data_IF_538125200061
#
_entry.id   IF_538125200061
#
_cell.length_a   1.000
_cell.length_b   1.000
_cell.length_c   1.000
_cell.angle_alpha   90.00
_cell.angle_beta   90.00
_cell.angle_gamma   90.00
#
_symmetry.space_group_name_H-M   'P 1'
#
loop_
_entity.id
_entity.type
_entity.pdbx_description
1 polymer ?
#
# COMPACT_ATOMS: atom_id res chain seq x y z
N UNK A 1 38.23 13.80 0.08
CA UNK A 1 39.16 14.78 -0.01
C UNK A 1 38.16 16.45 -0.66
N UNK A 2 37.14 16.09 -1.47
CA UNK A 2 36.69 17.10 -1.72
C UNK A 2 35.54 17.72 -0.81
N UNK A 3 34.77 16.68 -0.26
CA UNK A 3 33.88 17.31 0.95
C UNK A 3 34.42 17.76 1.80
N UNK A 4 35.90 17.51 2.30
CA UNK A 4 36.38 18.01 3.52
C UNK A 4 37.20 19.81 3.17
N UNK A 5 37.52 20.13 2.00
CA UNK A 5 37.53 21.60 1.70
C UNK A 5 36.33 22.38 1.74
N UNK A 6 35.19 21.84 1.02
CA UNK A 6 34.07 22.24 0.92
C UNK A 6 33.29 22.40 2.53
N UNK A 7 33.71 21.92 3.49
CA UNK A 7 33.65 21.42 4.98
C UNK A 7 33.78 23.10 5.84
N UNK A 8 35.07 22.89 4.80
CA UNK A 8 36.09 24.27 5.32
C UNK A 8 35.56 25.59 5.46
N UNK A 9 35.76 25.84 3.74
CA UNK A 9 35.58 26.44 2.81
C UNK A 9 33.78 27.15 3.46
N UNK A 10 33.28 26.34 3.57
CA UNK A 10 31.29 26.50 3.55
C UNK A 10 31.00 26.60 5.54
N UNK A 11 32.16 26.25 6.46
CA UNK A 11 31.82 26.63 7.65
C UNK A 11 30.93 27.99 8.17
N UNK A 12 30.82 29.02 7.13
CA UNK A 12 29.88 29.62 7.93
C UNK A 12 28.04 30.02 7.89
N UNK A 13 28.41 28.97 6.57
CA UNK A 13 27.02 29.02 6.02
C UNK A 13 26.24 27.94 6.90
N UNK A 14 24.96 28.53 6.92
CA UNK A 14 23.41 27.74 7.31
C UNK A 14 23.50 26.81 6.34
N UNK A 15 22.35 25.39 7.09
CA UNK A 15 22.11 24.19 6.09
C UNK A 15 21.71 25.20 4.92
N UNK A 16 20.72 26.02 5.18
CA UNK A 16 19.56 26.27 3.83
C UNK A 16 20.76 27.08 2.77
N UNK A 17 21.89 27.89 3.27
CA UNK A 17 22.50 28.35 1.68
C UNK A 17 23.69 27.51 1.54
N UNK A 18 24.04 26.40 2.09
CA UNK A 18 24.18 24.84 1.59
C UNK A 18 23.33 23.94 0.47
N UNK A 19 22.32 24.28 1.13
CA UNK A 19 21.31 23.90 0.24
C UNK A 19 21.14 24.19 -1.53
N UNK A 20 21.08 25.71 -1.33
CA UNK A 20 20.75 26.21 -3.02
C UNK A 20 22.48 26.42 -3.12
N UNK A 21 23.35 25.83 -2.85
CA UNK A 21 24.37 25.93 -3.51
C UNK A 21 24.49 24.35 -4.10
N UNK A 22 24.37 23.36 -3.14
CA UNK A 22 23.71 22.17 -3.67
C UNK A 22 23.23 21.39 -4.75
N UNK A 23 21.73 22.10 -4.73
CA UNK A 23 20.82 21.89 -5.75
C UNK A 23 20.34 23.40 -6.00
N UNK A 24 21.27 23.77 -7.09
CA UNK A 24 20.69 25.20 -7.76
C UNK A 24 18.99 24.96 -8.40
N UNK A 25 18.35 26.14 -7.73
CA UNK A 25 17.01 26.33 -8.11
C UNK A 25 16.67 26.00 -9.99
N UNK A 26 18.01 26.26 -10.86
CA UNK A 26 17.48 26.42 -12.12
C UNK A 26 16.99 24.23 -12.27
N UNK A 27 17.76 23.77 -11.16
CA UNK A 27 17.24 21.88 -11.80
C UNK A 27 16.14 21.70 -10.92
N UNK A 28 15.16 21.66 -11.21
CA UNK A 28 13.88 21.22 -11.27
C UNK A 28 13.53 19.81 -11.29
N UNK A 29 14.75 19.08 -10.82
CA UNK A 29 15.14 17.49 -10.96
C UNK A 29 15.16 16.99 -9.23
N UNK A 30 14.06 15.94 -9.16
CA UNK A 30 13.72 15.44 -8.14
C UNK A 30 15.42 14.82 -7.24
N UNK A 31 15.33 15.92 -6.07
CA UNK A 31 16.57 16.40 -5.29
C UNK A 31 17.23 15.08 -4.48
N UNK A 32 15.75 14.33 -4.09
CA UNK A 32 16.04 13.13 -3.37
C UNK A 32 16.74 11.52 -3.86
N UNK A 33 16.68 11.76 -5.63
CA UNK A 33 17.40 11.07 -6.58
C UNK A 33 18.92 11.61 -6.71
N UNK A 34 19.10 12.79 -6.48
CA UNK A 34 20.43 12.93 -6.67
C UNK A 34 21.35 12.59 -6.12
N UNK A 35 22.70 11.95 -6.20
CA UNK A 35 23.67 11.63 -5.40
C UNK A 35 24.08 12.84 -4.72
N UNK A 36 24.03 13.84 -4.98
CA UNK A 36 24.42 15.13 -4.62
C UNK A 36 23.75 15.70 -2.84
N UNK A 37 22.86 14.52 -2.63
CA UNK A 37 21.84 14.61 -1.30
C UNK A 37 22.66 13.83 -0.39
N UNK A 38 23.83 13.40 -0.56
CA UNK A 38 24.89 12.89 0.30
C UNK A 38 25.65 13.54 0.51
N UNK A 39 26.20 14.28 -0.15
CA UNK A 39 27.50 15.78 -0.12
C UNK A 39 26.53 16.38 0.55
N UNK A 40 25.36 16.66 0.11
CA UNK A 40 24.41 17.73 1.43
C UNK A 40 24.80 17.48 2.97
N UNK A 41 23.82 16.31 2.97
CA UNK A 41 23.72 15.55 4.50
C UNK A 41 25.18 15.40 4.92
N UNK A 42 26.37 15.60 4.40
CA UNK A 42 27.98 15.76 5.02
C UNK A 42 27.96 16.52 5.12
N UNK A 43 27.86 17.63 4.44
CA UNK A 43 28.09 19.09 4.78
C UNK A 43 27.73 19.87 5.75
N UNK A 44 26.35 19.68 5.98
CA UNK A 44 25.70 20.09 6.58
C UNK A 44 25.92 19.64 8.29
N UNK A 45 26.43 18.47 8.29
CA UNK A 45 27.04 17.98 9.22
C UNK A 45 25.99 17.28 10.91
N UNK A 46 24.86 17.52 10.14
CA UNK A 46 23.50 17.10 11.16
C UNK A 46 23.46 15.51 11.51
N UNK A 47 23.39 15.45 13.01
CA UNK A 47 23.36 14.23 13.60
C UNK A 47 22.11 13.07 12.87
N UNK A 48 21.69 11.81 13.22
CA UNK A 48 20.57 11.80 12.29
C UNK A 48 19.03 11.53 12.34
N UNK A 49 18.73 12.49 13.06
CA UNK A 49 17.22 13.10 13.10
C UNK A 49 17.48 14.88 12.45
N UNK A 50 18.70 15.30 12.59
CA UNK A 50 18.87 17.17 12.19
C UNK A 50 18.26 17.32 10.38
N UNK A 51 18.96 16.46 9.64
CA UNK A 51 19.24 16.14 8.43
C UNK A 51 18.10 16.03 7.57
N UNK A 52 16.62 14.96 7.83
CA UNK A 52 15.81 15.37 7.03
C UNK A 52 14.92 16.27 7.86
N UNK A 53 14.76 16.69 8.85
CA UNK A 53 14.07 17.89 9.09
C UNK A 53 14.77 19.20 7.96
N UNK A 54 15.95 19.72 8.27
CA UNK A 54 16.03 20.33 7.20
C UNK A 54 16.41 20.28 6.09
N UNK A 55 16.18 18.83 5.10
CA UNK A 55 16.38 18.48 3.56
C UNK A 55 14.90 19.17 4.00
N UNK A 56 13.55 18.42 4.03
CA UNK A 56 12.47 18.79 4.00
C UNK A 56 12.28 20.09 4.41
N UNK A 57 12.37 21.17 4.94
CA UNK A 57 12.54 22.40 5.50
C UNK A 57 13.10 22.94 3.54
N UNK A 58 14.26 22.53 3.11
CA UNK A 58 14.66 22.87 1.72
C UNK A 58 13.96 22.62 0.60
N UNK A 59 13.56 21.19 0.82
CA UNK A 59 12.48 20.46 -0.41
C UNK A 59 10.97 21.51 -0.73
N UNK A 60 10.57 22.00 0.73
CA UNK A 60 9.10 22.58 0.55
C UNK A 60 9.36 24.10 0.16
N UNK A 61 10.68 24.77 0.18
CA UNK A 61 10.94 26.06 -0.71
C UNK A 61 11.19 25.82 -1.95
N UNK A 62 11.96 24.95 -2.13
CA UNK A 62 12.27 24.46 -3.31
C UNK A 62 11.43 23.93 -4.84
N UNK A 63 10.36 23.85 -3.93
CA UNK A 63 8.63 23.21 -4.94
C UNK A 63 7.95 24.17 -4.39
N UNK A 64 7.25 24.49 -5.64
CA UNK A 64 6.33 25.85 -5.69
C UNK A 64 5.06 25.13 -4.88
N UNK A 65 4.97 24.10 -4.78
CA UNK A 65 3.83 23.22 -3.68
C UNK A 65 4.17 22.04 -3.06
N UNK A 66 3.41 21.47 -1.99
CA UNK A 66 3.61 20.51 -1.15
C UNK A 66 3.46 19.44 -1.84
N UNK A 67 2.06 19.36 -2.86
CA UNK A 67 2.18 18.30 -3.67
C UNK A 67 2.98 17.49 -4.45
N UNK A 68 4.26 18.56 -4.67
CA UNK A 68 5.14 18.09 -5.54
C UNK A 68 6.60 17.42 -4.95
N UNK A 69 6.64 17.92 -3.44
CA UNK A 69 7.42 17.22 -2.03
C UNK A 69 7.10 16.29 -1.96
N UNK A 70 5.48 16.07 -2.02
CA UNK A 70 4.96 14.33 -1.61
C UNK A 70 5.77 13.46 -3.01
N UNK A 71 4.99 14.24 -4.11
CA UNK A 71 5.71 13.19 -5.22
C UNK A 71 6.79 12.50 -5.01
N UNK A 72 8.15 14.04 -5.24
CA UNK A 72 9.75 13.70 -4.97
C UNK A 72 10.11 12.41 -4.18
N UNK A 73 9.47 12.57 -3.08
CA UNK A 73 9.32 11.37 -1.70
C UNK A 73 9.14 10.14 -2.08
N UNK A 74 7.28 10.23 -2.73
CA UNK A 74 6.90 8.67 -3.54
C UNK A 74 7.89 8.20 -4.12
N UNK A 75 8.18 8.64 -5.67
CA UNK A 75 8.87 8.31 -6.82
C UNK A 75 10.16 8.19 -6.13
N UNK A 76 10.97 8.43 -5.43
CA UNK A 76 12.52 8.12 -4.56
C UNK A 76 12.19 7.03 -3.67
N UNK A 77 11.13 6.75 -3.18
CA UNK A 77 10.98 5.69 -2.20
C UNK A 77 11.01 4.19 -3.19
N UNK A 78 10.27 4.57 -4.08
CA UNK A 78 9.58 3.50 -5.22
C UNK A 78 10.76 3.01 -5.65
N UNK A 79 11.35 3.98 -6.10
CA UNK A 79 13.16 3.49 -6.89
C UNK A 79 13.55 2.12 -7.07
N UNK A 80 13.94 1.97 -5.89
CA UNK A 80 14.17 0.88 -5.52
C UNK A 80 15.93 0.84 -5.61
N UNK A 81 16.45 2.50 -5.01
CA UNK A 81 17.68 2.74 -5.57
C UNK A 81 18.68 3.07 -4.31
N UNK A 82 19.38 2.63 -4.27
CA UNK A 82 20.37 3.15 -2.82
C UNK A 82 20.05 4.64 -1.77
N UNK A 83 19.18 5.15 -1.97
CA UNK A 83 18.82 6.58 -1.90
C UNK A 83 17.40 6.57 -1.36
N UNK A 84 16.58 5.48 -1.77
CA UNK A 84 15.08 5.28 -1.04
C UNK A 84 15.21 5.44 -0.15
N UNK A 85 16.26 4.49 0.84
CA UNK A 85 16.38 4.53 2.37
C UNK A 85 16.15 6.22 2.92
N UNK A 86 17.25 6.77 2.05
CA UNK A 86 16.85 8.81 2.61
C UNK A 86 15.33 9.08 2.24
N UNK A 87 14.94 8.95 1.13
CA UNK A 87 13.21 9.30 1.04
C UNK A 87 12.47 9.08 1.88
N UNK A 88 12.72 7.49 2.58
CA UNK A 88 11.45 7.42 3.43
C UNK A 88 11.98 7.78 5.03
N UNK A 89 13.27 8.27 5.16
CA UNK A 89 13.55 9.16 6.56
C UNK A 89 12.60 10.36 6.11
N UNK A 90 12.91 10.90 5.12
CA UNK A 90 12.33 12.52 5.07
C UNK A 90 10.53 12.14 4.75
N UNK A 91 10.29 10.83 4.33
CA UNK A 91 8.37 10.45 4.06
C UNK A 91 8.14 10.46 6.10
N UNK A 92 8.71 9.65 6.76
CA UNK A 92 8.42 9.46 8.23
C UNK A 92 8.90 11.13 8.74
N UNK A 93 9.74 12.22 8.67
CA UNK A 93 10.36 13.33 8.89
C UNK A 93 8.59 14.29 8.20
N UNK A 94 8.42 14.04 7.39
CA UNK A 94 7.13 14.89 6.61
C UNK A 94 5.36 14.67 7.40
N UNK A 95 5.49 13.35 7.31
CA UNK A 95 4.51 12.39 8.30
C UNK A 95 4.24 12.89 9.48
N UNK A 96 5.72 12.74 10.62
CA UNK A 96 5.67 13.87 12.08
C UNK A 96 5.26 15.45 11.66
N UNK A 97 5.56 16.21 10.70
CA UNK A 97 5.04 17.32 11.15
C UNK A 97 3.85 17.25 10.40
N UNK A 98 3.22 16.84 9.49
CA UNK A 98 1.96 16.71 9.47
C UNK A 98 1.10 16.50 10.96
N UNK A 99 1.56 15.47 11.59
CA UNK A 99 0.83 15.27 12.85
C UNK A 99 1.44 16.40 13.71
N UNK A 100 2.16 16.56 14.09
CA UNK A 100 2.91 17.86 15.14
C UNK A 100 2.01 19.25 14.99
N UNK A 101 1.49 19.25 13.32
CA UNK A 101 1.01 20.18 13.22
C UNK A 101 -0.53 20.47 13.27
N UNK A 102 -0.84 19.43 13.70
CA UNK A 102 -2.49 18.54 13.52
C UNK A 102 -3.13 18.61 12.69
N UNK A 103 -2.14 18.59 11.19
CA UNK A 103 -3.31 18.86 9.62
C UNK A 103 -4.04 17.92 9.93
N UNK A 104 -5.12 18.05 9.39
CA UNK A 104 -6.73 17.28 9.46
C UNK A 104 -6.29 16.03 7.98
N UNK A 105 -7.31 15.33 8.19
CA UNK A 105 -6.83 14.09 7.20
C UNK A 105 -7.57 15.00 5.28
N UNK A 106 -8.21 15.69 5.71
CA UNK A 106 -8.73 16.38 4.37
C UNK A 106 -7.63 17.11 3.72
N UNK A 107 -6.78 18.27 4.58
CA UNK A 107 -5.72 18.88 3.86
C UNK A 107 -4.69 17.71 3.84
N UNK A 108 -4.31 16.26 4.70
CA UNK A 108 -3.67 15.73 3.87
C UNK A 108 -3.54 15.03 2.95
N UNK A 109 -4.27 14.97 2.85
CA UNK A 109 -5.53 14.04 1.16
C UNK A 109 -5.41 15.15 -0.18
N UNK A 110 -5.93 16.68 0.38
CA UNK A 110 -5.15 17.42 -0.69
C UNK A 110 -3.56 17.83 -1.02
N UNK A 111 -2.68 17.80 -0.07
CA UNK A 111 -1.23 17.84 -0.16
C UNK A 111 -0.85 16.23 -0.51
N UNK A 112 -1.80 14.96 -0.68
CA UNK A 112 -1.65 13.99 -1.67
C UNK A 112 -1.61 14.05 -2.99
N UNK A 113 -2.44 15.58 -3.44
CA UNK A 113 -2.97 15.64 -4.76
C UNK A 113 -4.65 14.46 -5.22
N UNK A 114 -4.86 13.76 -4.37
CA UNK A 114 -5.84 12.79 -4.58
C UNK A 114 -7.08 13.22 -4.22
N UNK A 115 -7.34 14.29 -3.82
CA UNK A 115 -8.95 14.45 -3.46
C UNK A 115 -9.63 14.88 -4.34
N UNK A 116 -9.58 15.01 -5.66
CA UNK A 116 -10.15 14.75 -7.10
C UNK A 116 -10.30 13.62 -7.32
N UNK A 117 -9.14 12.70 -7.20
CA UNK A 117 -9.45 11.74 -7.96
C UNK A 117 -10.16 10.30 -8.16
N UNK A 118 -10.73 9.91 -8.42
CA UNK A 118 -11.34 8.31 -8.98
C UNK A 118 -10.99 7.56 -9.35
N UNK A 119 -11.80 6.31 -9.26
CA UNK A 119 -11.76 5.52 -10.29
C UNK A 119 -9.86 4.74 -10.63
N UNK A 120 -10.37 4.09 -11.88
CA UNK A 120 -8.32 3.86 -12.77
C UNK A 120 -7.93 5.16 -12.59
N UNK A 121 -8.05 6.25 -12.11
CA UNK A 121 -7.05 7.58 -11.58
C UNK A 121 -6.17 7.26 -10.21
N UNK A 122 -7.27 7.18 -9.33
CA UNK A 122 -6.91 6.67 -8.11
C UNK A 122 -6.09 5.27 -7.84
N UNK A 123 -6.27 4.79 -8.49
CA UNK A 123 -5.45 3.68 -8.58
C UNK A 123 -4.14 3.92 -8.81
N UNK A 124 -3.98 4.76 -10.32
CA UNK A 124 -2.91 5.01 -10.50
C UNK A 124 -1.77 5.32 -9.91
N UNK A 125 -2.67 6.14 -8.89
CA UNK A 125 -1.75 7.27 -7.63
C UNK A 125 -2.27 6.28 -5.85
N UNK A 126 -2.20 4.99 -6.17
CA UNK A 126 -2.12 3.97 -4.95
C UNK A 126 -1.28 4.63 -4.11
N UNK A 127 0.24 5.25 -4.38
CA UNK A 127 1.29 5.41 -3.53
C UNK A 127 1.13 6.17 -2.63
N UNK A 128 0.49 7.50 -3.22
CA UNK A 128 -0.20 8.76 -3.03
C UNK A 128 -1.22 8.43 -1.44
N UNK A 129 -2.18 7.47 -1.94
CA UNK A 129 -3.18 7.19 -1.51
C UNK A 129 -2.91 6.64 0.04
N UNK A 130 -1.77 5.21 -0.17
CA UNK A 130 -0.89 4.69 0.71
C UNK A 130 -0.24 5.83 1.76
N UNK A 131 0.26 6.72 1.69
CA UNK A 131 0.47 7.97 2.16
C UNK A 131 -0.29 8.67 3.34
N UNK A 132 -1.33 8.85 2.28
CA UNK A 132 -2.65 9.78 2.95
C UNK A 132 -3.09 8.32 4.09
N UNK A 133 -3.26 7.51 3.48
CA UNK A 133 -3.47 6.13 4.94
C UNK A 133 -2.51 6.30 6.00
N UNK A 134 -1.26 6.18 5.46
CA UNK A 134 -0.38 6.17 6.75
C UNK A 134 -0.54 7.64 7.74
N UNK A 135 -1.14 8.72 7.23
CA UNK A 135 -1.17 10.05 8.36
C UNK A 135 -2.55 9.22 8.77
N UNK A 136 -3.11 8.80 8.31
CA UNK A 136 -4.56 8.70 9.06
C UNK A 136 -4.80 7.72 10.29
N UNK A 137 -3.16 6.92 9.99
CA UNK A 137 -2.62 6.08 10.93
C UNK A 137 -2.44 6.39 12.12
N UNK A 138 -1.79 7.81 11.96
CA UNK A 138 -1.55 8.05 13.46
C UNK A 138 -2.71 9.54 13.93
N UNK A 139 -3.97 9.32 13.65
CA UNK A 139 -5.29 9.91 13.88
C UNK A 139 -5.57 8.70 14.99
N UNK A 140 -5.79 9.17 16.24
CA UNK A 140 -6.54 8.10 17.29
C UNK A 140 -7.63 7.89 17.53
N UNK A 141 -8.24 8.66 15.72
CA UNK A 141 -10.14 8.45 15.74
C UNK A 141 -10.10 7.13 15.84
N UNK A 142 -10.73 6.56 16.71
CA UNK A 142 -11.89 5.61 16.39
C UNK A 142 -12.40 4.95 15.23
N UNK A 143 -12.63 6.06 14.58
CA UNK A 143 -13.31 5.61 12.98
C UNK A 143 -12.77 6.34 12.03
N UNK A 144 -11.59 6.13 11.96
CA UNK A 144 -10.43 6.52 10.91
C UNK A 144 -10.49 5.21 9.74
N UNK A 145 -10.54 4.03 10.42
CA UNK A 145 -11.12 2.77 9.14
C UNK A 145 -12.39 3.06 8.51
N UNK A 146 -13.26 3.18 9.41
CA UNK A 146 -14.68 4.06 8.51
C UNK A 146 -14.87 4.69 7.68
N UNK A 147 -14.03 5.87 7.92
CA UNK A 147 -14.27 7.00 7.06
C UNK A 147 -13.26 6.75 5.80
N UNK A 148 -11.93 5.93 6.01
CA UNK A 148 -11.83 5.46 4.66
C UNK A 148 -12.34 4.40 3.83
N UNK A 149 -13.04 3.22 4.69
CA UNK A 149 -14.11 2.73 3.79
C UNK A 149 -15.06 3.51 3.12
N UNK A 150 -15.09 4.52 3.50
CA UNK A 150 -16.20 5.50 3.17
C UNK A 150 -15.94 6.04 2.35
N UNK A 151 -14.82 7.24 2.08
CA UNK A 151 -13.56 7.45 1.25
C UNK A 151 -13.69 6.31 -0.20
N UNK A 152 -13.27 5.47 0.14
CA UNK A 152 -13.38 3.94 -0.76
C UNK A 152 -14.18 4.06 -1.54
N UNK A 153 -14.97 3.55 -0.58
CA UNK A 153 -16.35 2.90 -1.79
C UNK A 153 -17.40 4.11 -2.52
N UNK A 154 -16.83 5.64 -2.31
CA UNK A 154 -17.54 6.67 -2.81
C UNK A 154 -16.58 7.18 -3.97
N UNK A 155 -15.31 6.52 -4.18
CA UNK A 155 -14.67 7.28 -4.98
C UNK A 155 -14.12 6.11 -5.79
N UNK A 156 -14.01 4.76 -5.70
CA UNK A 156 -14.02 3.37 -6.10
C UNK A 156 -15.54 2.89 -6.65
N UNK A 157 -15.88 1.77 -7.60
CA UNK A 157 -16.62 0.93 -7.76
C UNK A 157 -16.27 -0.05 -7.11
N UNK A 158 -17.03 -1.19 -7.39
CA UNK A 158 -16.16 -2.23 -6.15
C UNK A 158 -15.38 -3.56 -7.10
N UNK A 159 -15.30 -2.95 -8.55
CA UNK A 159 -14.16 -4.39 -9.01
C UNK A 159 -12.97 -3.10 -8.65
N UNK A 160 -13.17 -1.92 -8.88
CA UNK A 160 -11.65 -0.93 -8.72
C UNK A 160 -11.07 -1.17 -6.94
N UNK A 161 -12.20 -1.18 -5.96
CA UNK A 161 -12.04 -1.51 -4.46
C UNK A 161 -11.32 -2.81 -4.46
N UNK A 162 -12.05 -4.13 -5.37
CA UNK A 162 -11.18 -5.42 -5.34
C UNK A 162 -9.94 -4.88 -5.63
N UNK A 163 -9.59 -4.88 -6.81
CA UNK A 163 -8.36 -4.82 -7.42
C UNK A 163 -7.68 -3.54 -6.61
N UNK A 164 -7.57 -2.72 -5.72
CA UNK A 164 -7.22 -2.11 -4.71
C UNK A 164 -6.68 -2.63 -3.66
N UNK A 165 -7.81 -3.73 -3.16
CA UNK A 165 -7.37 -4.34 -1.79
C UNK A 165 -6.34 -5.54 -2.37
N UNK A 166 -6.41 -6.19 -3.15
CA UNK A 166 -5.97 -7.31 -3.88
C UNK A 166 -4.23 -6.93 -3.97
N UNK A 167 -3.77 -5.92 -5.09
CA UNK A 167 -2.84 -5.31 -5.07
C UNK A 167 -1.42 -5.36 -4.05
N UNK A 168 -0.30 -6.09 -4.53
CA UNK A 168 0.45 -6.39 -3.50
C UNK A 168 1.04 -4.82 -2.55
N UNK A 169 1.41 -5.08 -1.40
CA UNK A 169 2.24 -3.97 -0.53
C UNK A 169 3.04 -4.01 -0.05
N UNK A 170 3.81 -3.29 0.30
CA UNK A 170 5.00 -3.73 1.50
C UNK A 170 4.34 -3.54 2.49
N UNK A 171 4.76 -4.35 4.04
CA UNK A 171 4.58 -3.84 5.25
C UNK A 171 4.58 -2.84 5.86
N UNK A 172 3.00 -2.02 6.04
CA UNK A 172 3.09 -0.43 6.34
C UNK A 172 2.19 -0.39 7.28
N UNK A 173 1.00 0.84 7.94
CA UNK A 173 0.73 1.20 8.71
C UNK A 173 -0.91 1.35 7.66
N UNK A 174 -0.27 1.50 6.67
CA UNK A 174 -1.35 1.66 5.57
C UNK A 174 -1.89 0.10 4.89
N UNK A 175 -1.20 -0.60 4.59
CA UNK A 175 -1.37 -2.18 4.32
C UNK A 175 -2.35 -2.69 5.49
N UNK A 176 -2.52 -2.25 6.80
CA UNK A 176 -2.67 -2.74 8.20
C UNK A 176 -4.56 -2.07 7.79
N UNK A 177 -4.30 -0.68 7.61
CA UNK A 177 -5.57 -0.08 7.62
C UNK A 177 -6.75 -0.85 6.57
N UNK A 178 -5.78 -1.11 5.19
CA UNK A 178 -6.70 -1.32 3.74
C UNK A 178 -6.85 -2.85 4.48
N UNK A 179 -6.33 -3.48 4.87
CA UNK A 179 -6.83 -5.30 5.68
C UNK A 179 -7.78 -5.01 6.65
N UNK A 180 -8.41 -3.99 7.42
CA UNK A 180 -9.14 -3.87 8.25
C UNK A 180 -10.54 -3.01 6.86
N UNK A 181 -10.52 -2.43 6.05
CA UNK A 181 -10.96 -1.89 5.24
C UNK A 181 -11.29 -3.09 3.94
N UNK A 182 -10.75 -3.92 4.12
CA UNK A 182 -11.14 -5.39 3.94
C UNK A 182 -12.05 -6.53 4.63
N UNK A 183 -12.10 -6.36 5.62
CA UNK A 183 -13.05 -7.12 6.33
C UNK A 183 -14.15 -6.12 6.41
N UNK A 184 -14.24 -4.68 6.64
CA UNK A 184 -15.65 -4.10 6.28
C UNK A 184 -16.55 -4.33 5.00
N UNK A 185 -15.23 -4.76 3.58
CA UNK A 185 -15.84 -5.02 2.60
C UNK A 185 -16.70 -6.41 2.82
N UNK A 186 -16.17 -7.16 3.31
CA UNK A 186 -16.87 -8.91 3.77
C UNK A 186 -18.17 -8.81 4.25
N UNK A 187 -17.97 -7.97 5.91
CA UNK A 187 -19.24 -7.94 6.66
C UNK A 187 -20.20 -6.78 5.48
N UNK A 188 -20.12 -6.37 4.49
CA UNK A 188 -21.14 -5.35 3.90
C UNK A 188 -21.51 -6.06 2.58
N UNK A 189 -20.90 -7.31 1.90
CA UNK A 189 -21.32 -8.13 1.13
C UNK A 189 -22.77 -8.74 1.33
N UNK A 190 -23.61 -8.62 0.54
CA UNK A 190 -25.02 -9.10 0.48
C UNK A 190 -24.79 -10.24 -0.39
N UNK A 191 -24.24 -10.04 -1.14
CA UNK A 191 -24.52 -11.32 -2.46
C UNK A 191 -24.22 -12.97 -1.91
N UNK A 192 -24.59 -13.50 -3.03
CA UNK A 192 -24.25 -14.99 -3.17
C UNK A 192 -22.97 -15.45 -2.64
N UNK A 193 -22.07 -16.73 -2.45
CA UNK A 193 -21.09 -16.88 -2.72
C UNK A 193 -20.56 -17.46 -3.70
N UNK A 194 -21.26 -17.87 -4.77
CA UNK A 194 -20.55 -17.73 -6.13
C UNK A 194 -20.50 -16.07 -6.89
N UNK A 195 -21.60 -15.87 -6.60
CA UNK A 195 -21.16 -14.15 -7.16
C UNK A 195 -20.07 -13.60 -6.86
N UNK A 196 -19.72 -13.91 -5.54
CA UNK A 196 -18.47 -13.33 -5.20
C UNK A 196 -17.36 -14.16 -5.69
N UNK A 197 -17.48 -15.36 -5.66
CA UNK A 197 -16.15 -15.98 -6.08
C UNK A 197 -15.72 -15.35 -7.72
N UNK A 198 -17.09 -15.12 -8.35
CA UNK A 198 -16.91 -14.72 -9.60
C UNK A 198 -16.41 -13.24 -9.55
N UNK A 199 -17.14 -12.62 -9.07
CA UNK A 199 -16.26 -11.03 -8.98
C UNK A 199 -14.97 -11.38 -8.51
N UNK A 200 -14.74 -12.11 -7.50
CA UNK A 200 -13.06 -11.62 -7.24
C UNK A 200 -11.90 -12.31 -8.26
N UNK A 201 -12.24 -13.63 -8.88
CA UNK A 201 -11.82 -14.37 -9.81
C UNK A 201 -11.79 -13.28 -11.11
N UNK A 202 -12.77 -12.68 -11.33
CA UNK A 202 -12.93 -11.79 -12.53
C UNK A 202 -11.85 -10.58 -12.10
N UNK A 203 -11.58 -10.27 -10.81
CA UNK A 203 -10.63 -9.38 -10.75
C UNK A 203 -8.86 -9.59 -10.04
N UNK A 204 -9.06 -11.02 -10.43
CA UNK A 204 -7.65 -11.96 -10.04
C UNK A 204 -6.94 -11.81 -11.56
N UNK A 205 -5.89 -11.74 -11.20
CA UNK A 205 -4.72 -11.45 -11.92
C UNK A 205 -3.57 -13.27 -11.29
N UNK A 206 -2.80 -13.90 -12.11
CA UNK A 206 -1.59 -14.53 -11.85
C UNK A 206 -0.94 -13.98 -9.99
N UNK A 207 -0.77 -13.21 -9.94
CA UNK A 207 0.08 -12.77 -9.07
C UNK A 207 -0.38 -12.33 -8.03
N UNK A 208 -2.07 -12.27 -8.11
CA UNK A 208 -3.27 -11.93 -6.39
C UNK A 208 -4.03 -12.82 -6.56
N UNK A 209 -4.02 -14.25 -7.49
CA UNK A 209 -5.38 -15.07 -7.48
C UNK A 209 -5.72 -15.15 -6.09
N UNK A 210 -4.46 -15.76 -5.62
CA UNK A 210 -4.48 -16.15 -3.73
C UNK A 210 -5.23 -15.88 -3.14
N UNK A 211 -4.96 -14.46 -3.37
CA UNK A 211 -5.16 -13.30 -2.20
C UNK A 211 -6.71 -12.94 -2.26
N UNK A 212 -7.19 -13.18 -3.89
CA UNK A 212 -8.73 -13.16 -4.15
C UNK A 212 -9.47 -14.14 -3.25
N UNK A 213 -8.70 -15.45 -3.61
CA UNK A 213 -9.57 -16.97 -3.02
C UNK A 213 -9.35 -16.44 -1.72
N UNK A 214 -8.30 -15.99 -0.74
CA UNK A 214 -8.67 -15.76 0.14
C UNK A 214 -9.33 -14.72 0.67
N UNK A 215 -9.60 -14.31 0.22
CA UNK A 215 -10.99 -12.81 0.18
C UNK A 215 -12.12 -13.26 0.59
N UNK A 216 -12.58 -14.58 -0.99
CA UNK A 216 -14.05 -15.09 -0.77
C UNK A 216 -13.84 -16.41 0.17
N UNK A 217 -12.66 -17.16 0.48
CA UNK A 217 -12.95 -17.68 1.99
C UNK A 217 -13.25 -17.36 2.75
N UNK A 218 -12.71 -15.84 3.49
CA UNK A 218 -12.95 -15.26 4.67
C UNK A 218 -14.36 -15.03 4.63
N UNK A 219 -14.89 -14.75 3.60
CA UNK A 219 -16.51 -14.02 3.14
C UNK A 219 -17.33 -15.05 3.44
N UNK A 220 -17.23 -16.32 2.52
CA UNK A 220 -17.57 -17.96 3.28
C UNK A 220 -17.94 -18.26 4.88
N UNK A 221 -17.27 -17.79 5.01
CA UNK A 221 -16.26 -18.28 6.91
C UNK A 221 -17.78 -17.34 7.69
N UNK A 222 -18.09 -16.40 6.99
CA UNK A 222 -19.22 -15.49 7.93
C UNK A 222 -20.21 -16.10 7.44
N UNK A 223 -20.71 -16.91 6.72
CA UNK A 223 -22.17 -17.66 6.22
C UNK A 223 -22.47 -18.59 7.22
N UNK A 224 -23.74 -17.97 7.92
CA UNK A 224 -24.41 -18.95 8.70
C UNK A 224 -24.43 -20.56 8.50
N UNK A 225 -24.62 -21.24 7.20
CA UNK A 225 -24.47 -22.57 6.36
C UNK A 225 -23.03 -23.13 6.36
N UNK A 226 -22.12 -23.00 6.85
CA UNK A 226 -20.70 -23.89 7.52
C UNK A 226 -20.37 -23.88 6.21
N UNK A 227 -18.59 -23.23 6.37
CA UNK A 227 -18.00 -23.03 5.04
C UNK A 227 -17.67 -24.03 3.63
N UNK A 228 -17.83 -25.39 4.47
CA UNK A 228 -17.82 -26.55 3.91
C UNK A 228 -18.91 -26.51 2.85
N UNK A 229 -19.99 -26.81 3.53
CA UNK A 229 -21.02 -26.69 2.40
C UNK A 229 -21.16 -25.60 1.68
N UNK A 230 -21.17 -24.72 2.10
CA UNK A 230 -20.40 -23.11 0.60
C UNK A 230 -19.81 -23.28 -0.39
N UNK A 231 -18.74 -24.23 -0.07
CA UNK A 231 -17.62 -24.18 -0.91
C UNK A 231 -18.20 -24.82 -2.15
N UNK A 232 -18.50 -26.28 -1.20
CA UNK A 232 -18.90 -27.77 -2.12
C UNK A 232 -19.93 -27.35 -3.33
N UNK A 233 -20.99 -26.60 -2.51
CA UNK A 233 -22.04 -26.60 -3.57
C UNK A 233 -21.59 -25.09 -4.53
N UNK A 234 -20.79 -24.56 -4.23
CA UNK A 234 -20.03 -23.27 -5.18
C UNK A 234 -19.25 -23.92 -6.68
N UNK A 235 -18.81 -25.32 -6.27
CA UNK A 235 -17.55 -25.43 -6.99
C UNK A 235 -18.44 -26.61 -7.96
N UNK A 236 -20.02 -27.32 -7.47
CA UNK A 236 -20.66 -27.66 -8.28
C UNK A 236 -21.32 -26.82 -9.51
N UNK A 237 -21.42 -26.18 -9.33
CA UNK A 237 -22.04 -25.00 -10.02
C UNK A 237 -20.76 -24.45 -11.36
N UNK A 238 -19.17 -25.12 -11.38
CA UNK A 238 -18.53 -25.42 -12.02
C UNK A 238 -18.50 -26.23 -13.22
N UNK A 239 -17.96 -26.12 -14.41
CA UNK A 239 -17.63 -27.43 -14.68
C UNK A 239 -16.32 -28.23 -14.39
N UNK A 240 -16.10 -29.22 -14.73
CA UNK A 240 -14.72 -30.04 -13.84
C UNK A 240 -13.99 -29.63 -14.04
N UNK A 241 -13.46 -29.06 -15.12
CA UNK A 241 -12.02 -28.56 -15.23
C UNK A 241 -11.70 -27.29 -14.36
N UNK A 242 -12.51 -26.31 -13.91
CA UNK A 242 -12.77 -25.14 -13.48
C UNK A 242 -12.81 -25.68 -12.20
N UNK A 243 -12.99 -26.15 -11.99
CA UNK A 243 -13.37 -27.41 -10.35
C UNK A 243 -11.88 -27.43 -9.78
N UNK A 244 -11.25 -28.57 -10.90
CA UNK A 244 -9.91 -29.02 -10.55
C UNK A 244 -8.98 -27.21 -9.71
N UNK A 245 -8.96 -26.53 -11.08
CA UNK A 245 -8.24 -25.21 -10.87
C UNK A 245 -8.76 -24.57 -9.43
N UNK A 246 -9.97 -24.78 -9.02
CA UNK A 246 -10.37 -23.44 -8.09
C UNK A 246 -10.02 -24.31 -6.61
N UNK A 247 -10.10 -25.93 -6.97
CA UNK A 247 -9.52 -26.58 -5.62
C UNK A 247 -8.30 -26.45 -5.06
N UNK A 248 -6.98 -26.17 -6.61
CA UNK A 248 -6.10 -26.40 -5.95
C UNK A 248 -5.66 -24.91 -5.40
N UNK A 249 -6.38 -23.58 -6.46
CA UNK A 249 -6.29 -22.21 -5.44
C UNK A 249 -6.79 -22.21 -3.53
N UNK A 250 -7.69 -22.99 -3.90
CA UNK A 250 -8.33 -23.00 -2.40
C UNK A 250 -7.55 -23.64 -1.77
N UNK A 251 -6.85 -25.05 -1.92
CA UNK A 251 -5.91 -25.40 -0.66
C UNK A 251 -4.31 -24.77 -0.40
N UNK A 252 -4.25 -24.08 -1.40
CA UNK A 252 -3.15 -23.13 -1.63
C UNK A 252 -3.36 -21.94 -0.57
N UNK A 253 -4.37 -21.18 -0.47
CA UNK A 253 -4.93 -20.40 0.10
C UNK A 253 -5.20 -20.86 1.44
N UNK A 254 -5.45 -21.61 2.16
CA UNK A 254 -6.20 -22.35 3.64
C UNK A 254 -4.60 -22.55 4.05
N UNK A 255 -3.85 -23.49 3.43
CA UNK A 255 -2.44 -23.70 3.20
C UNK A 255 -1.71 -22.19 4.06
N UNK A 256 -1.78 -21.48 3.34
CA UNK A 256 -0.64 -20.35 3.03
C UNK A 256 -1.23 -18.83 4.42
N UNK A 257 -2.53 -18.90 4.25
CA UNK A 257 -3.62 -18.24 4.91
C UNK A 257 -4.30 -18.42 6.34
N UNK A 258 -3.97 -20.12 6.79
CA UNK A 258 -4.17 -20.75 7.89
C UNK A 258 -5.71 -20.51 8.44
N UNK A 259 -6.73 -20.59 7.48
CA UNK A 259 -8.23 -20.26 7.41
C UNK A 259 -8.69 -21.95 7.46
N UNK A 260 -9.15 -22.07 8.67
CA UNK A 260 -9.37 -23.61 9.44
C UNK A 260 -10.75 -24.00 8.49
N UNK A 261 -11.04 -24.70 8.08
CA UNK A 261 -12.24 -25.58 7.49
C UNK A 261 -12.90 -26.69 8.52
N UNK A 262 -14.07 -26.59 8.38
CA UNK A 262 -14.30 -28.20 9.65
C UNK A 262 -14.03 -29.22 8.97
N UNK A 263 -13.39 -30.11 9.79
CA UNK A 263 -12.79 -31.76 9.52
C UNK A 263 -13.45 -32.64 8.45
N UNK A 264 -15.01 -32.34 7.53
CA UNK A 264 -15.21 -33.46 6.98
C UNK A 264 -14.15 -32.12 5.25
N UNK A 265 -14.39 -30.90 5.37
CA UNK A 265 -14.14 -30.64 4.63
C UNK A 265 -12.70 -30.53 4.06
N UNK A 266 -11.42 -30.39 5.29
CA UNK A 266 -9.96 -30.72 5.13
C UNK A 266 -9.67 -32.06 4.39
N UNK A 267 -10.80 -32.84 4.66
CA UNK A 267 -10.74 -34.67 4.36
C UNK A 267 -10.57 -34.57 2.69
N UNK A 268 -11.67 -34.09 2.12
CA UNK A 268 -12.04 -33.73 0.53
C UNK A 268 -10.84 -32.97 -0.20
N UNK A 269 -10.85 -31.85 0.47
CA UNK A 269 -9.68 -31.38 -0.35
C UNK A 269 -8.32 -31.61 -0.24
N UNK A 270 -7.74 -32.16 0.55
CA UNK A 270 -6.63 -33.23 0.55
C UNK A 270 -6.53 -34.31 0.12
N UNK A 271 -7.34 -35.15 -0.46
CA UNK A 271 -7.55 -36.42 -1.53
C UNK A 271 -7.56 -35.59 -3.24
N UNK A 272 -7.81 -34.17 -3.01
CA UNK A 272 -7.53 -33.77 -4.82
C UNK A 272 -6.53 -33.09 -4.73
N UNK A 273 -5.50 -33.15 -3.72
CA UNK A 273 -4.08 -33.22 -3.89
C UNK A 273 -3.41 -34.51 -4.21
N UNK A 274 -3.99 -35.45 -4.06
CA UNK A 274 -3.28 -36.73 -3.76
C UNK A 274 -3.59 -37.57 -5.55
N UNK A 275 -5.03 -36.95 -5.96
CA UNK A 275 -5.73 -37.14 -7.21
C UNK A 275 -4.56 -36.17 -8.26
N UNK A 276 -4.34 -35.03 -8.20
CA UNK A 276 -3.58 -34.08 -8.77
C UNK A 276 -1.69 -35.03 -8.96
N UNK A 277 -1.42 -35.32 -8.32
CA UNK A 277 -0.16 -35.42 -7.54
C UNK A 277 0.11 -36.96 -8.87
N UNK A 278 -1.32 -37.47 -8.80
CA UNK A 278 -1.16 -38.98 -9.96
C UNK A 278 -1.42 -38.96 -11.31
N UNK A 279 -1.90 -37.60 -11.76
CA UNK A 279 -2.26 -36.98 -13.14
C UNK A 279 -0.89 -36.43 -13.49
N UNK A 280 0.22 -36.12 -12.99
CA UNK A 280 1.46 -35.26 -13.56
C UNK A 280 2.70 -36.28 -13.39
N UNK A 281 2.51 -38.11 -13.08
CA UNK A 281 3.16 -39.46 -13.73
C UNK A 281 2.12 -40.27 -14.19
#
# INVERSE_FOLDING_TARGET
MMVQTLKEKWSHLSSSEIFTKVFPMSDRSNILMSPSVRIWIELVGLGPKGWQSELLKGMLRYRDSTHLVVGDIIEASDSGNILSNFADQVKRELLSRWRDRGLSDDEALEFCGIRNLKGEKLLEKRLYLEMWIEHMSFSHESNSVKMLYSFLTKHLNRDELLRLLFMKRKPSSASVRLSQVEDMVIENIKDSAKSVLDLVTHNADDNNSEKAISFWLRFVQKKDEGPGFVIDTVLDMYDVESQVILRQHINNALQRFGVQLDGRTNNAFNKVSEWLEYQDN
#
